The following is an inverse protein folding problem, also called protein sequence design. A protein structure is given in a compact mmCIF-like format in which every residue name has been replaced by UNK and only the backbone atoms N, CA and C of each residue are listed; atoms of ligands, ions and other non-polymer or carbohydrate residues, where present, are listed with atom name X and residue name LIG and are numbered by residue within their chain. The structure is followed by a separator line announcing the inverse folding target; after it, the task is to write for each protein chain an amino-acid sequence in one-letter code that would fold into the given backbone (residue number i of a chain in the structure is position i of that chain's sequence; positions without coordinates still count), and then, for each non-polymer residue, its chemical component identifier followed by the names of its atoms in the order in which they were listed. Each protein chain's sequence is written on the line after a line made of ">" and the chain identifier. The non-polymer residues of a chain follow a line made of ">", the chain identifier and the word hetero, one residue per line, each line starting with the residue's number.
data_IF_230927212605
#
_entry.id   IF_230927212605
#
_cell.length_a   1.000
_cell.length_b   1.000
_cell.length_c   1.000
_cell.angle_alpha   90.00
_cell.angle_beta   90.00
_cell.angle_gamma   90.00
#
_symmetry.space_group_name_H-M   'P 1'
#
loop_
_entity.id
_entity.type
_entity.pdbx_description
1 polymer ?
#
# COMPACT_ATOMS: atom_id res chain seq x y z
N UNK A 1 17.28 12.23 14.56
CA UNK A 1 18.26 11.24 14.79
C UNK A 1 17.56 10.21 13.60
N UNK A 2 18.13 9.31 12.88
CA UNK A 2 17.83 8.48 11.30
C UNK A 2 17.46 7.34 12.31
N UNK A 3 16.02 7.14 11.79
CA UNK A 3 15.57 5.85 12.15
C UNK A 3 15.66 4.94 10.92
N UNK A 4 16.53 3.66 11.29
CA UNK A 4 16.85 2.57 10.74
C UNK A 4 15.75 1.81 11.37
N UNK A 5 15.12 1.13 10.22
CA UNK A 5 14.70 -0.05 10.50
C UNK A 5 15.41 -1.64 10.24
N UNK A 6 15.87 -2.75 10.74
CA UNK A 6 16.08 -3.84 10.27
C UNK A 6 15.09 -4.61 9.21
N UNK A 7 15.75 -4.72 7.91
CA UNK A 7 14.57 -4.83 6.71
C UNK A 7 15.57 -7.18 6.33
N UNK A 8 16.33 -6.82 7.37
CA UNK A 8 17.39 -8.51 7.66
C UNK A 8 18.68 -8.50 6.97
N UNK A 9 19.28 -9.54 6.64
CA UNK A 9 20.68 -9.62 6.11
C UNK A 9 20.92 -9.97 4.80
N UNK A 10 21.96 -9.62 4.24
CA UNK A 10 22.74 -9.78 3.41
C UNK A 10 23.35 -11.36 2.99
N UNK A 11 23.55 -12.02 1.91
CA UNK A 11 24.05 -13.37 1.59
C UNK A 11 25.45 -13.40 2.27
N UNK A 12 26.30 -12.44 3.16
CA UNK A 12 27.39 -12.16 3.81
C UNK A 12 26.85 -11.82 4.80
N UNK A 13 25.97 -11.94 5.23
CA UNK A 13 25.60 -11.83 6.97
C UNK A 13 25.97 -9.74 7.24
N UNK A 14 25.49 -9.36 6.18
CA UNK A 14 25.62 -7.63 6.71
C UNK A 14 24.06 -7.17 6.99
N UNK A 15 23.65 -6.61 7.91
CA UNK A 15 22.54 -5.63 7.85
C UNK A 15 21.98 -4.65 6.83
N UNK A 16 20.76 -4.96 6.37
CA UNK A 16 19.69 -4.15 5.67
C UNK A 16 19.25 -3.43 6.04
N UNK A 17 19.90 -2.02 6.68
CA UNK A 17 18.75 -1.24 7.09
C UNK A 17 17.95 -0.21 6.02
N UNK A 18 17.04 -0.15 6.69
CA UNK A 18 15.79 0.99 5.70
C UNK A 18 15.68 1.87 6.40
N UNK A 19 16.02 3.46 6.30
CA UNK A 19 15.84 4.64 6.82
C UNK A 19 14.34 5.09 6.80
N UNK A 20 13.48 5.24 7.64
CA UNK A 20 12.07 5.27 7.06
C UNK A 20 11.53 6.80 6.90
N UNK A 21 12.86 8.10 7.34
CA UNK A 21 12.11 8.76 6.30
C UNK A 21 12.61 9.11 5.20
N UNK A 22 13.36 8.19 5.11
CA UNK A 22 13.57 8.48 3.19
C UNK A 22 12.56 7.67 2.51
N UNK A 23 12.23 6.69 3.10
CA UNK A 23 11.04 5.86 2.83
C UNK A 23 9.78 6.96 2.70
N UNK A 24 9.66 7.67 4.10
CA UNK A 24 8.10 8.98 3.62
C UNK A 24 8.50 9.72 3.36
N UNK A 25 9.58 10.24 2.68
CA UNK A 25 9.61 11.03 1.72
C UNK A 25 9.91 10.90 0.45
N UNK A 26 9.87 9.16 0.30
CA UNK A 26 9.75 8.68 -1.27
C UNK A 26 8.67 7.91 -1.31
N UNK A 27 8.86 6.80 -2.45
CA UNK A 27 7.83 5.37 -2.64
C UNK A 27 8.44 4.23 -2.70
N UNK A 28 7.73 3.16 -2.59
CA UNK A 28 8.40 2.12 -2.64
C UNK A 28 7.07 1.33 -3.61
N UNK A 29 8.14 0.73 -4.53
CA UNK A 29 7.52 -0.26 -5.29
C UNK A 29 8.08 -1.64 -4.74
N UNK A 30 7.36 -2.77 -3.75
CA UNK A 30 7.70 -4.22 -4.48
C UNK A 30 7.43 -4.99 -5.07
N UNK A 31 8.13 -5.62 -6.39
CA UNK A 31 7.27 -6.88 -6.86
C UNK A 31 8.20 -8.04 -6.87
N UNK A 32 7.16 -9.41 -6.61
CA UNK A 32 7.95 -10.81 -6.74
C UNK A 32 6.84 -11.14 -6.72
N UNK A 33 6.51 -12.82 -7.61
CA UNK A 33 5.74 -13.61 -7.70
C UNK A 33 5.13 -14.20 -6.71
N UNK A 34 3.58 -15.13 -6.47
CA UNK A 34 4.11 -16.42 -5.94
C UNK A 34 4.98 -16.86 -5.05
N UNK A 35 4.86 -16.68 -3.84
CA UNK A 35 6.38 -17.85 -2.76
C UNK A 35 7.54 -16.91 -3.04
N UNK A 36 7.73 -15.56 -3.26
CA UNK A 36 8.75 -14.84 -3.67
C UNK A 36 8.91 -14.45 -2.22
N UNK A 37 8.37 -14.31 -1.31
CA UNK A 37 8.50 -13.43 0.03
C UNK A 37 8.17 -12.22 -0.06
N UNK A 38 7.33 -11.53 -0.68
CA UNK A 38 6.27 -10.61 -0.93
C UNK A 38 5.61 -9.88 0.43
N UNK A 39 4.81 -10.90 0.94
CA UNK A 39 4.08 -10.48 1.95
C UNK A 39 5.13 -11.02 3.29
N UNK A 40 6.00 -11.66 3.45
CA UNK A 40 7.18 -11.50 4.63
C UNK A 40 7.93 -10.16 4.36
N UNK A 41 7.82 -9.94 3.39
CA UNK A 41 9.06 -8.56 3.20
C UNK A 41 8.29 -7.36 3.83
N UNK A 42 6.99 -7.32 3.58
CA UNK A 42 5.95 -6.21 3.79
C UNK A 42 5.59 -6.42 5.13
N UNK A 43 5.22 -7.68 5.59
CA UNK A 43 5.36 -7.95 6.76
C UNK A 43 6.48 -7.22 7.96
N UNK A 44 7.40 -7.69 7.67
CA UNK A 44 9.09 -7.18 8.12
C UNK A 44 8.34 -5.96 8.12
N UNK A 45 8.21 -4.87 7.06
CA UNK A 45 8.43 -3.57 6.75
C UNK A 45 7.49 -3.33 7.79
N UNK A 46 6.25 -3.27 8.02
CA UNK A 46 5.10 -3.26 8.80
C UNK A 46 5.53 -3.06 10.48
N UNK A 47 5.87 -4.67 10.72
CA UNK A 47 6.34 -4.65 12.39
C UNK A 47 7.47 -4.01 12.62
N UNK A 48 8.21 -3.72 12.12
CA UNK A 48 9.43 -2.91 12.19
C UNK A 48 9.06 -0.95 12.30
N UNK A 49 8.24 -0.67 11.42
CA UNK A 49 7.99 0.61 11.32
C UNK A 49 6.71 0.90 12.53
N UNK A 50 6.30 -0.10 12.66
CA UNK A 50 4.63 0.07 13.59
C UNK A 50 5.04 1.19 14.97
N UNK A 51 6.13 1.28 15.24
CA UNK A 51 6.79 1.88 16.33
C UNK A 51 6.75 3.25 16.25
N UNK A 52 7.13 3.63 14.80
CA UNK A 52 7.52 4.85 14.42
C UNK A 52 6.74 5.76 13.37
N UNK A 53 5.49 5.41 12.83
CA UNK A 53 4.73 5.78 11.90
C UNK A 53 3.69 5.21 12.10
N UNK A 54 2.18 5.94 11.66
CA UNK A 54 1.15 5.55 11.39
C UNK A 54 0.96 4.66 10.44
N UNK A 55 0.44 3.63 9.91
CA UNK A 55 0.65 2.62 9.10
C UNK A 55 -0.90 2.44 8.85
N UNK A 56 -1.48 2.16 7.37
CA UNK A 56 -2.77 2.14 6.93
C UNK A 56 -2.30 1.17 5.78
N UNK A 57 -3.00 -0.23 6.34
CA UNK A 57 -2.95 -1.23 4.94
C UNK A 57 -4.15 -1.62 3.75
N UNK A 58 -4.05 -1.81 2.65
CA UNK A 58 -5.26 -2.10 1.73
C UNK A 58 -5.03 -3.47 1.90
N UNK A 59 -5.81 -4.46 2.36
CA UNK A 59 -5.45 -5.57 2.43
C UNK A 59 -6.70 -6.72 1.83
N UNK A 60 -6.48 -6.64 0.48
CA UNK A 60 -7.54 -8.07 -0.36
C UNK A 60 -7.41 -9.15 0.18
N UNK A 61 -6.59 -9.84 0.47
CA UNK A 61 -6.47 -11.46 1.13
C UNK A 61 -6.61 -11.15 2.60
N UNK A 62 -6.39 -10.35 3.08
CA UNK A 62 -6.42 -10.64 4.65
C UNK A 62 -5.04 -10.86 5.26
N UNK A 63 -3.97 -11.00 4.51
CA UNK A 63 -2.75 -10.98 5.14
C UNK A 63 -2.16 -10.46 6.47
N UNK A 64 -2.44 -9.42 6.40
CA UNK A 64 -2.15 -8.51 7.39
C UNK A 64 -3.10 -8.33 8.66
N UNK A 65 -4.59 -8.69 8.75
CA UNK A 65 -5.30 -8.42 10.04
C UNK A 65 -4.68 -8.57 11.51
N UNK A 66 -3.84 -9.93 11.47
CA UNK A 66 -2.95 -10.00 12.94
C UNK A 66 -2.30 -9.53 13.06
N UNK A 67 -2.35 -7.93 12.49
CA UNK A 67 -1.21 -6.80 13.12
C UNK A 67 -1.74 -5.99 13.83
N UNK A 68 -3.11 -6.53 14.47
CA UNK A 68 -3.90 -5.81 14.76
C UNK A 68 -3.59 -6.78 16.48
N UNK A 69 -3.40 -7.86 16.51
CA UNK A 69 -3.04 -8.49 17.78
C UNK A 69 -2.35 -8.19 18.94
N UNK A 70 -0.68 -7.31 17.61
CA UNK A 70 0.86 -7.41 18.38
C UNK A 70 0.94 -5.74 18.66
N UNK A 71 0.51 -5.42 17.10
CA UNK A 71 0.78 -3.88 17.09
C UNK A 71 -0.64 -2.51 17.30
N UNK A 72 -1.41 -3.12 17.26
CA UNK A 72 -3.09 -2.53 17.96
C UNK A 72 -3.52 -1.54 16.42
N UNK A 73 -3.25 -2.34 15.79
CA UNK A 73 -3.80 -1.91 14.45
C UNK A 73 -5.67 -2.00 14.51
N UNK A 74 -6.24 -1.18 13.89
CA UNK A 74 -8.20 -1.05 13.79
C UNK A 74 -7.96 -2.36 12.74
N UNK A 75 -8.72 -2.80 12.52
CA UNK A 75 -8.79 -3.96 11.56
C UNK A 75 -10.06 -3.00 11.08
N UNK A 76 -10.69 -2.85 9.88
CA UNK A 76 -11.69 -2.43 9.56
C UNK A 76 -12.37 -3.08 8.03
N UNK A 77 -13.16 -3.18 8.54
CA UNK A 77 -14.38 -4.50 7.33
C UNK A 77 -14.57 -3.68 6.32
N UNK A 78 -14.03 -4.09 5.49
CA UNK A 78 -14.51 -3.56 3.76
C UNK A 78 -15.75 -3.18 3.39
N UNK A 79 -16.60 -4.13 3.78
CA UNK A 79 -18.19 -4.45 3.34
C UNK A 79 -18.73 -3.27 4.13
N UNK A 80 -18.56 -2.36 4.97
CA UNK A 80 -18.76 -0.64 5.04
C UNK A 80 -19.78 0.29 3.82
N UNK A 81 -20.42 0.37 4.02
CA UNK A 81 -20.92 1.72 3.16
C UNK A 81 -20.10 3.19 2.84
N UNK A 82 -20.54 3.22 2.05
CA UNK A 82 -19.64 4.74 1.45
C UNK A 82 -19.03 5.70 2.34
N UNK A 83 -20.25 6.15 3.03
CA UNK A 83 -20.48 7.22 4.33
C UNK A 83 -19.83 6.51 5.56
N UNK A 84 -19.58 5.38 5.64
CA UNK A 84 -18.87 5.06 6.74
C UNK A 84 -17.61 4.63 6.78
N UNK A 85 -16.83 4.49 5.45
CA UNK A 85 -15.83 4.79 5.47
C UNK A 85 -14.99 5.82 5.27
N UNK A 86 -15.60 6.63 4.30
CA UNK A 86 -15.34 7.78 4.58
C UNK A 86 -14.97 8.55 5.95
N UNK A 87 -16.09 8.18 6.53
CA UNK A 87 -16.36 8.70 8.24
C UNK A 87 -14.96 8.32 9.11
N UNK A 88 -14.72 6.69 9.00
CA UNK A 88 -13.43 6.35 9.69
C UNK A 88 -12.12 6.42 8.98
N UNK A 89 -11.69 6.57 7.51
CA UNK A 89 -10.74 7.18 7.22
C UNK A 89 -10.32 8.71 7.73
N UNK A 90 -11.18 9.35 7.70
CA UNK A 90 -11.50 10.61 8.46
C UNK A 90 -10.91 10.45 9.84
N UNK A 91 -11.29 9.96 10.71
CA UNK A 91 -11.01 9.45 12.03
C UNK A 91 -9.71 9.24 12.18
N UNK A 92 -9.05 7.89 11.30
CA UNK A 92 -7.78 7.47 11.22
C UNK A 92 -7.29 8.44 11.38
N UNK A 93 -7.40 9.50 10.14
CA UNK A 93 -6.40 10.43 9.88
C UNK A 93 -5.77 11.53 11.04
N UNK A 94 -6.84 12.12 11.96
CA UNK A 94 -7.41 12.86 13.01
C UNK A 94 -6.36 12.00 14.01
N UNK A 95 -6.78 10.84 14.23
CA UNK A 95 -6.53 10.61 15.98
C UNK A 95 -5.05 9.79 15.21
N UNK A 96 -4.50 9.60 14.36
CA UNK A 96 -3.59 8.64 13.61
C UNK A 96 -3.23 7.24 14.11
N UNK A 97 -4.46 6.68 14.44
CA UNK A 97 -4.29 5.59 14.07
C UNK A 97 -4.24 4.84 13.15
N UNK A 98 -3.13 3.47 13.51
CA UNK A 98 -3.10 2.36 12.50
C UNK A 98 -4.04 1.76 12.30
N UNK A 99 -4.13 1.02 10.69
CA UNK A 99 -5.29 0.18 10.24
C UNK A 99 -5.00 -0.80 9.33
N UNK A 100 -5.34 -1.62 9.01
CA UNK A 100 -5.76 -2.58 8.16
C UNK A 100 -6.86 -2.45 7.93
N UNK A 101 -7.19 -1.69 6.31
CA UNK A 101 -8.99 -2.59 5.29
C UNK A 101 -8.78 -4.06 4.99
N UNK A 102 -9.31 -4.07 5.37
CA UNK A 102 -9.48 -5.90 4.94
C UNK A 102 -10.80 -5.90 3.91
N UNK A 103 -10.32 -6.64 2.81
CA UNK A 103 -11.31 -6.73 1.51
C UNK A 103 -11.87 -8.18 1.11
N UNK A 104 -10.46 -8.78 2.40
CA UNK A 104 -11.12 -10.41 1.84
C UNK A 104 -12.51 -10.67 2.07
N UNK A 105 -13.11 -11.67 1.38
CA UNK A 105 -14.32 -12.20 0.61
C UNK A 105 -14.89 -10.96 -0.04
N UNK A 106 -14.72 -10.38 -0.44
CA UNK A 106 -15.58 -9.11 -1.75
C UNK A 106 -15.52 -9.48 -2.85
N UNK A 107 -16.08 -9.11 -3.74
CA UNK A 107 -15.87 -9.35 -5.15
C UNK A 107 -15.00 -8.16 -5.85
N UNK A 108 -14.39 -8.30 -6.62
CA UNK A 108 -13.06 -7.30 -6.97
C UNK A 108 -13.63 -6.12 -7.44
N UNK A 109 -14.68 -5.72 -7.69
CA UNK A 109 -15.38 -4.06 -7.96
C UNK A 109 -15.94 -3.77 -6.81
N UNK A 110 -16.16 -4.78 -5.39
CA UNK A 110 -16.14 -3.94 -4.29
C UNK A 110 -15.07 -3.43 -3.36
N UNK A 111 -13.64 -4.29 -4.02
CA UNK A 111 -12.77 -4.24 -3.27
C UNK A 111 -12.27 -2.95 -4.07
N UNK A 112 -12.17 -2.75 -5.24
CA UNK A 112 -11.78 -1.92 -6.32
C UNK A 112 -12.55 -0.36 -5.51
N UNK A 113 -13.68 -0.38 -5.54
CA UNK A 113 -14.46 1.02 -4.87
C UNK A 113 -14.18 1.20 -3.56
N UNK A 114 -14.45 0.51 -2.61
CA UNK A 114 -14.53 0.63 -1.31
C UNK A 114 -12.95 0.94 -1.02
N UNK A 115 -11.88 0.26 -1.54
CA UNK A 115 -10.98 0.95 -1.51
C UNK A 115 -10.06 2.13 -1.64
N UNK A 116 -10.65 2.34 -3.20
CA UNK A 116 -10.62 3.88 -3.68
C UNK A 116 -11.31 5.42 -2.97
N UNK A 117 -12.41 4.52 -2.19
CA UNK A 117 -13.30 5.33 -1.41
C UNK A 117 -12.66 5.98 -0.65
N UNK A 118 -11.57 4.77 0.45
CA UNK A 118 -11.25 4.86 1.51
C UNK A 118 -10.06 5.92 1.33
N UNK A 119 -9.06 5.39 0.72
CA UNK A 119 -7.89 6.33 0.03
C UNK A 119 -8.13 7.53 -0.19
N UNK A 120 -9.14 8.00 -0.89
CA UNK A 120 -9.41 8.91 -1.33
C UNK A 120 -9.86 10.33 0.03
N UNK A 121 -10.48 9.57 0.70
CA UNK A 121 -10.84 10.18 2.09
C UNK A 121 -9.72 10.33 2.76
N UNK A 122 -8.84 9.32 2.68
CA UNK A 122 -7.77 9.64 3.89
C UNK A 122 -6.55 10.73 2.54
N UNK A 123 -6.85 11.01 1.56
CA UNK A 123 -6.01 11.63 0.59
C UNK A 123 -7.04 13.30 1.00
N UNK A 124 -8.08 13.33 1.31
CA UNK A 124 -8.88 14.39 0.91
C UNK A 124 -8.47 14.89 2.72
N UNK A 125 -7.96 14.45 3.15
CA UNK A 125 -8.31 14.81 5.05
C UNK A 125 -7.77 16.51 5.29
N UNK A 126 -8.38 16.97 6.39
CA UNK A 126 -8.10 18.65 6.23
C UNK A 126 -6.36 18.56 6.66
N UNK A 127 -6.24 19.57 6.19
CA UNK A 127 -4.38 20.27 6.31
C UNK A 127 -4.00 19.83 7.54
N UNK A 128 -5.02 19.87 8.87
CA UNK A 128 -4.36 19.43 9.87
C UNK A 128 -3.80 18.37 10.30
N UNK A 129 -4.47 17.63 9.41
CA UNK A 129 -4.09 16.13 10.03
C UNK A 129 -3.27 15.41 8.72
N UNK A 130 -2.73 16.18 8.04
CA UNK A 130 -1.37 15.43 7.42
C UNK A 130 0.14 15.21 8.07
N UNK A 131 -0.47 14.36 9.18
CA UNK A 131 0.84 13.41 9.60
C UNK A 131 1.62 12.48 8.79
N UNK A 132 2.60 12.63 8.90
CA UNK A 132 3.30 10.91 8.43
C UNK A 132 2.13 9.50 8.78
N UNK A 133 1.99 9.01 7.58
CA UNK A 133 1.02 7.81 7.13
C UNK A 133 1.83 6.61 6.31
N UNK A 134 2.28 5.53 6.47
CA UNK A 134 3.02 5.04 5.46
C UNK A 134 1.81 4.00 4.62
N UNK A 135 1.36 4.03 3.83
CA UNK A 135 0.39 3.46 3.15
C UNK A 135 1.03 2.45 2.44
N UNK A 136 0.61 0.93 2.79
CA UNK A 136 0.94 -0.03 2.02
C UNK A 136 -0.21 -0.51 1.06
N UNK A 137 -0.43 -0.73 0.03
CA UNK A 137 -1.56 -1.70 -0.72
C UNK A 137 -0.72 -2.68 -1.56
N UNK A 138 -1.20 -3.64 -0.81
CA UNK A 138 -1.19 -5.43 -1.39
C UNK A 138 -1.75 -5.44 -2.76
N UNK A 139 -1.31 -6.50 -3.53
CA UNK A 139 -1.65 -6.76 -4.84
C UNK A 139 -2.10 -5.57 -5.81
N UNK A 140 -1.67 -4.55 -5.68
CA UNK A 140 -1.69 -3.19 -6.53
C UNK A 140 -2.08 -3.03 -7.79
N UNK A 141 -1.88 -3.88 -8.41
CA UNK A 141 -2.20 -4.12 -9.98
C UNK A 141 -3.79 -4.32 -10.08
N UNK A 142 -4.33 -5.39 -8.95
CA UNK A 142 -6.13 -5.01 -8.90
C UNK A 142 -6.65 -3.86 -8.65
N UNK A 143 -5.92 -2.48 -7.82
CA UNK A 143 -6.35 -1.38 -7.74
C UNK A 143 -5.94 -0.26 -9.01
N UNK A 144 -5.44 -0.48 -9.76
CA UNK A 144 -4.51 0.19 -10.82
C UNK A 144 -3.82 -0.52 -11.26
N UNK A 145 -5.12 -1.30 -12.40
CA UNK A 145 -4.77 -2.38 -13.72
C UNK A 145 -4.51 -1.44 -14.95
N UNK A 146 -3.45 -1.83 -15.62
CA UNK A 146 -2.81 -1.43 -16.61
C UNK A 146 -4.11 -1.02 -17.61
N UNK A 147 -4.92 -2.26 -17.73
CA UNK A 147 -6.23 -2.07 -18.69
C UNK A 147 -7.30 -2.65 -18.10
N UNK A 148 -8.36 -2.25 -18.81
CA UNK A 148 -9.85 -2.42 -18.45
C UNK A 148 -10.19 -4.29 -18.31
N UNK A 149 -10.63 -4.32 -17.56
CA UNK A 149 -10.95 -5.60 -16.77
C UNK A 149 -12.59 -5.97 -16.42
N UNK A 150 -13.12 -6.84 -16.40
CA UNK A 150 -14.73 -6.95 -16.22
C UNK A 150 -15.48 -6.28 -14.93
N UNK A 151 -15.13 -5.05 -14.69
CA UNK A 151 -15.95 -4.43 -13.69
C UNK A 151 -15.81 -3.20 -14.42
N UNK A 152 -17.02 -2.28 -13.50
CA UNK A 152 -17.63 -1.23 -14.01
C UNK A 152 -16.62 -0.29 -13.93
N UNK A 153 -16.62 0.92 -14.94
CA UNK A 153 -16.06 2.07 -15.34
C UNK A 153 -15.53 3.02 -14.11
N UNK A 154 -16.78 3.16 -12.95
CA UNK A 154 -16.95 4.10 -11.97
C UNK A 154 -15.84 3.37 -10.90
N UNK A 155 -16.11 2.06 -10.66
CA UNK A 155 -15.17 1.14 -9.61
C UNK A 155 -13.81 1.43 -10.31
N UNK A 156 -13.50 1.17 -11.31
CA UNK A 156 -12.35 1.30 -11.70
C UNK A 156 -11.77 2.84 -11.90
N UNK A 157 -12.88 4.00 -12.27
CA UNK A 157 -11.88 5.17 -12.27
C UNK A 157 -11.61 5.40 -10.48
N UNK A 158 -12.61 5.34 -9.79
CA UNK A 158 -12.09 5.55 -8.35
C UNK A 158 -11.29 4.84 -7.95
N UNK A 159 -10.81 3.82 -8.07
CA UNK A 159 -9.55 2.97 -7.83
C UNK A 159 -8.10 3.51 -8.17
N UNK A 160 -8.30 3.77 -9.70
CA UNK A 160 -6.95 4.17 -9.96
C UNK A 160 -6.89 5.37 -10.08
N UNK A 161 -7.90 6.56 -9.57
CA UNK A 161 -7.69 7.89 -9.04
C UNK A 161 -7.25 7.55 -8.13
N UNK A 162 -7.73 6.67 -7.00
CA UNK A 162 -6.73 7.21 -4.99
C UNK A 162 -5.62 6.72 -5.42
N UNK A 163 -5.18 5.68 -6.40
CA UNK A 163 -4.07 5.10 -6.29
C UNK A 163 -2.78 6.12 -7.22
N UNK A 164 -3.51 6.81 -8.20
CA UNK A 164 -2.78 7.77 -8.96
C UNK A 164 -2.21 9.22 -8.26
N UNK A 165 -3.51 9.57 -6.83
CA UNK A 165 -3.26 10.41 -6.00
C UNK A 165 -2.31 9.96 -4.94
N UNK A 166 -2.28 8.55 -4.52
CA UNK A 166 -0.91 8.49 -3.54
C UNK A 166 0.05 8.29 -3.72
N UNK A 167 0.06 8.09 -5.12
CA UNK A 167 1.58 7.48 -5.26
C UNK A 167 2.10 9.34 -6.22
N UNK A 168 1.27 9.67 -6.92
CA UNK A 168 2.04 11.31 -7.11
C UNK A 168 1.89 12.00 -6.55
N UNK A 169 1.38 12.40 -5.66
CA UNK A 169 0.80 13.26 -4.85
C UNK A 169 0.16 13.71 -3.24
N UNK A 170 0.70 11.97 -2.53
CA UNK A 170 0.28 11.70 -1.80
C UNK A 170 1.27 12.29 -0.43
N UNK A 171 2.68 11.93 -1.26
CA UNK A 171 3.54 12.80 0.02
C UNK A 171 3.63 14.38 0.37
N UNK A 172 2.90 14.98 -0.24
CA UNK A 172 2.09 16.63 0.01
C UNK A 172 0.76 16.68 1.04
N UNK A 173 0.36 15.28 1.00
CA UNK A 173 -0.42 15.10 2.41
C UNK A 173 -0.15 14.15 3.32
N UNK A 174 1.20 14.40 3.63
CA UNK A 174 1.73 13.28 4.76
C UNK A 174 1.76 11.59 4.34
N UNK A 175 1.30 10.95 3.04
CA UNK A 175 0.85 9.76 2.29
C UNK A 175 1.54 9.16 1.74
N UNK A 176 2.95 8.52 2.40
CA UNK A 176 4.00 7.67 1.99
C UNK A 176 3.76 6.26 1.02
N UNK A 177 3.47 6.12 0.10
CA UNK A 177 2.99 4.97 -0.62
C UNK A 177 3.80 4.17 -1.17
N UNK A 178 3.90 3.00 -0.54
CA UNK A 178 4.30 1.47 -0.65
C UNK A 178 3.27 0.47 -1.48
N UNK A 179 3.66 -0.09 -2.77
CA UNK A 179 2.65 -0.30 -3.49
C UNK A 179 3.01 -2.15 -3.35
N UNK A 180 3.02 -3.57 -3.65
CA UNK A 180 3.19 -4.52 -3.43
C UNK A 180 2.48 -4.85 -4.56
N UNK A 181 3.05 -5.53 -5.64
CA UNK A 181 2.81 -6.44 -7.00
C UNK A 181 3.14 -7.91 -7.68
N UNK A 182 2.06 -8.81 -7.40
CA UNK A 182 2.59 -10.26 -8.50
C UNK A 182 3.04 -9.80 -10.11
N UNK A 183 2.60 -9.09 -10.63
CA UNK A 183 2.47 -8.82 -12.02
C UNK A 183 2.60 -7.48 -12.02
N UNK A 184 3.75 -7.15 -12.31
CA UNK A 184 4.08 -5.99 -12.81
C UNK A 184 3.88 -5.02 -14.14
N UNK A 185 3.45 -6.19 -14.75
CA UNK A 185 2.86 -5.58 -16.22
C UNK A 185 1.47 -5.15 -16.24
N UNK A 186 1.12 -5.73 -15.19
CA UNK A 186 -0.87 -5.71 -14.81
C UNK A 186 -0.71 -4.64 -14.45
N UNK A 187 0.16 -3.73 -13.99
CA UNK A 187 -0.01 -2.68 -12.51
C UNK A 187 -0.27 -1.26 -13.76
N UNK A 188 -0.76 -0.01 -13.39
CA UNK A 188 -1.16 1.20 -14.61
C UNK A 188 0.68 1.57 -14.55
N UNK A 189 1.29 1.85 -15.31
CA UNK A 189 2.72 2.45 -16.08
C UNK A 189 2.46 4.12 -15.33
N UNK A 190 1.69 4.50 -14.62
CA UNK A 190 1.40 5.90 -14.15
C UNK A 190 1.61 6.07 -12.78
N UNK A 191 1.22 4.82 -12.32
CA UNK A 191 1.07 4.42 -10.82
C UNK A 191 2.82 3.64 -10.44
N UNK A 192 2.86 2.76 -11.24
CA UNK A 192 4.54 2.04 -11.20
C UNK A 192 5.88 3.64 -10.93
N UNK A 193 5.49 4.18 -12.21
CA UNK A 193 6.55 5.06 -12.27
C UNK A 193 6.78 6.59 -11.26
N UNK A 194 6.09 6.35 -10.37
CA UNK A 194 6.16 7.04 -9.71
C UNK A 194 7.11 6.58 -8.43
N UNK A 195 7.24 5.38 -8.13
CA UNK A 195 8.08 5.03 -7.07
C UNK A 195 9.40 5.05 -7.39
N UNK A 196 10.00 5.73 -6.53
CA UNK A 196 11.42 6.35 -6.02
C UNK A 196 12.39 5.18 -5.60
N UNK A 197 11.64 3.55 -5.20
CA UNK A 197 12.57 2.89 -4.93
C UNK A 197 11.93 1.76 -5.01
N UNK A 198 12.82 0.72 -5.19
CA UNK A 198 12.33 -0.42 -6.17
C UNK A 198 12.86 -1.84 -5.23
N UNK A 199 12.09 -2.51 -4.84
CA UNK A 199 12.92 -4.01 -4.49
C UNK A 199 11.90 -5.09 -5.02
N UNK A 200 12.73 -6.00 -5.62
CA UNK A 200 12.47 -6.95 -6.64
C UNK A 200 12.80 -8.33 -6.32
N UNK A 201 11.65 -9.09 -5.89
CA UNK A 201 11.71 -10.27 -5.39
C UNK A 201 12.16 -11.40 -6.87
N UNK A 202 12.00 -12.47 -6.27
CA UNK A 202 11.83 -13.83 -7.64
C UNK A 202 10.70 -13.63 -8.38
N UNK A 203 10.93 -13.27 -9.52
CA UNK A 203 10.17 -13.08 -10.84
C UNK A 203 10.14 -13.80 -12.25
N UNK A 204 9.82 -14.68 -12.31
CA UNK A 204 9.36 -15.84 -14.07
C UNK A 204 9.34 -15.12 -15.21
N UNK A 205 8.48 -14.10 -15.27
CA UNK A 205 7.71 -14.01 -16.30
C UNK A 205 8.86 -12.67 -17.11
N UNK A 206 8.89 -13.31 -18.56
CA UNK A 206 9.84 -12.61 -19.02
C UNK A 206 8.97 -10.66 -19.21
N UNK A 207 7.97 -10.72 -19.50
CA UNK A 207 7.29 -9.28 -19.34
C UNK A 207 7.71 -8.61 -18.31
N UNK A 208 7.65 -9.45 -16.80
CA UNK A 208 7.46 -8.35 -15.96
C UNK A 208 9.06 -7.84 -15.54
N UNK A 209 9.61 -9.24 -16.03
CA UNK A 209 11.43 -8.98 -15.79
C UNK A 209 11.83 -7.61 -17.05
N UNK A 210 11.43 -7.55 -18.43
CA UNK A 210 11.47 -6.97 -19.25
C UNK A 210 10.86 -5.21 -18.70
N UNK A 211 9.96 -5.12 -18.07
CA UNK A 211 9.00 -3.91 -17.35
C UNK A 211 9.64 -3.46 -16.37
N UNK A 212 10.46 -4.44 -15.21
CA UNK A 212 11.37 -4.31 -14.34
C UNK A 212 12.57 -3.51 -14.98
N UNK A 213 13.33 -3.55 -15.93
CA UNK A 213 14.15 -3.01 -16.39
C UNK A 213 14.39 -1.65 -17.01
N UNK A 214 12.94 -1.18 -17.30
CA UNK A 214 12.62 -0.10 -18.02
C UNK A 214 12.44 0.79 -17.29
#
# INVERSE_FOLDING_TARGET
>A
MKVGIDMGTTSNGDNVPLDIEELLATRLLVQGNSGSGKSHLLRRLLEQSAPWVQQCIIDPEGDFVTLADKFGHVVIDGERTEAELIGIANRIRQHRVSCVLSLEGLDIELQMRNAGIFLNAMFDADREFWYPVLVVVDEAQMFAPSVAGDVSEEARKVSLGAMTNLMCRGRKRGLAGVIATQRLAKLAKNVAAEASNFLMGRTFLDIDMARAAD
#
